data_IF_319870758744
#
_entry.id   IF_319870758744
#
_cell.length_a   1.000
_cell.length_b   1.000
_cell.length_c   1.000
_cell.angle_alpha   90.00
_cell.angle_beta   90.00
_cell.angle_gamma   90.00
#
_symmetry.space_group_name_H-M   'P 1'
#
loop_
_entity.id
_entity.type
_entity.pdbx_description
1 polymer ?
#
# COMPACT_ATOMS: atom_id res chain seq x y z
N UNK A 1 2.78 -9.74 -3.85
CA UNK A 1 2.79 -8.16 -3.14
C UNK A 1 2.32 -8.90 -1.17
N UNK A 2 1.36 -9.72 -1.45
CA UNK A 2 0.70 -9.61 -0.02
C UNK A 2 1.80 -10.87 0.85
N UNK A 3 2.56 -11.41 0.24
CA UNK A 3 4.01 -11.90 1.56
C UNK A 3 4.43 -10.33 2.19
N UNK A 4 4.84 -8.99 1.50
CA UNK A 4 5.07 -7.95 2.10
C UNK A 4 4.37 -7.61 2.95
N UNK A 5 3.28 -6.93 2.89
CA UNK A 5 2.32 -6.75 3.45
C UNK A 5 1.95 -7.68 4.72
N UNK A 6 2.25 -8.78 4.64
CA UNK A 6 2.11 -9.93 6.14
C UNK A 6 3.70 -9.35 6.81
N UNK A 7 4.86 -9.96 6.06
CA UNK A 7 5.86 -9.47 6.72
C UNK A 7 6.47 -8.37 7.25
N UNK A 8 5.91 -6.86 6.69
CA UNK A 8 6.18 -5.97 7.49
C UNK A 8 4.75 -4.97 8.09
N UNK A 9 4.02 -6.31 8.78
CA UNK A 9 3.32 -6.05 9.77
C UNK A 9 2.08 -5.01 9.74
N UNK A 10 1.45 -4.82 8.42
CA UNK A 10 0.60 -3.60 7.94
C UNK A 10 -0.64 -4.09 8.77
N UNK A 11 -1.25 -5.05 8.67
CA UNK A 11 -2.36 -5.26 9.71
C UNK A 11 -2.10 -4.93 11.29
N UNK A 12 -1.09 -4.88 11.86
CA UNK A 12 -1.07 -4.03 12.92
C UNK A 12 -1.17 -2.92 12.88
N UNK A 13 -1.11 -2.16 12.54
CA UNK A 13 -1.72 -0.31 12.18
C UNK A 13 -3.39 -0.75 11.54
N UNK A 14 -3.01 -1.48 9.94
CA UNK A 14 -3.81 -1.21 9.59
C UNK A 14 -5.24 -2.55 9.09
N UNK A 15 -5.39 -3.15 10.73
CA UNK A 15 -5.90 -4.38 10.67
C UNK A 15 -7.66 -4.15 10.65
N UNK A 16 -7.81 -3.25 11.22
CA UNK A 16 -9.82 -2.79 11.34
C UNK A 16 -9.77 -1.39 10.26
N UNK A 17 -9.06 -0.46 10.80
CA UNK A 17 -9.56 0.86 10.27
C UNK A 17 -8.42 2.23 10.20
N UNK A 18 -7.28 1.70 10.81
CA UNK A 18 -5.83 2.35 10.67
C UNK A 18 -5.61 3.07 9.19
N UNK A 19 -5.46 4.50 9.72
CA UNK A 19 -5.30 5.81 8.71
C UNK A 19 -6.52 5.19 7.76
N UNK A 20 -7.93 4.87 8.05
CA UNK A 20 -9.17 5.10 7.22
C UNK A 20 -9.38 4.11 6.04
N UNK A 21 -8.69 2.80 5.99
CA UNK A 21 -8.26 1.48 5.29
C UNK A 21 -8.34 0.63 6.47
N UNK A 22 -8.87 -0.64 6.15
CA UNK A 22 -8.52 -1.77 6.19
C UNK A 22 -7.44 -2.60 5.17
N UNK A 23 -6.40 -3.56 5.05
CA UNK A 23 -5.42 -4.32 4.99
C UNK A 23 -6.51 -5.70 4.63
N UNK A 24 -7.71 -6.22 5.22
CA UNK A 24 -8.35 -7.25 5.21
C UNK A 24 -7.20 -8.71 6.16
N UNK A 25 -8.08 -10.00 5.77
CA UNK A 25 -7.66 -11.08 6.50
C UNK A 25 -6.87 -11.83 4.89
N UNK A 26 -7.14 -11.33 3.53
CA UNK A 26 -6.88 -12.13 2.63
C UNK A 26 -6.12 -11.31 1.59
N UNK A 27 -5.64 -12.02 0.26
CA UNK A 27 -5.32 -11.25 -0.47
C UNK A 27 -6.08 -10.38 -1.32
N UNK A 28 -7.48 -11.51 -1.07
CA UNK A 28 -8.41 -10.82 -2.01
C UNK A 28 -9.69 -9.68 -1.53
N UNK A 29 -9.49 -10.06 -0.06
CA UNK A 29 -9.84 -8.23 0.88
C UNK A 29 -8.84 -7.71 0.50
N UNK A 30 -7.29 -7.37 0.92
CA UNK A 30 -6.61 -6.66 0.60
C UNK A 30 -7.13 -5.44 -0.91
N UNK A 31 -6.81 -6.57 -1.95
CA UNK A 31 -7.31 -6.46 -3.54
C UNK A 31 -8.55 -5.31 -3.18
N UNK A 32 -9.47 -5.67 -3.41
CA UNK A 32 -10.71 -5.29 -3.40
C UNK A 32 -10.63 -4.19 -2.48
N UNK A 33 -9.71 -4.14 -1.68
CA UNK A 33 -10.06 -2.56 -0.64
C UNK A 33 -8.87 -1.43 -1.09
N UNK A 34 -8.11 -1.75 -1.96
CA UNK A 34 -6.99 -1.14 -1.97
C UNK A 34 -6.88 -0.49 -3.58
N UNK A 35 -6.78 -1.53 -4.61
CA UNK A 35 -7.09 -1.28 -5.93
C UNK A 35 -8.54 -1.01 -6.26
N UNK A 36 -7.58 0.86 -7.20
CA UNK A 36 -8.76 1.44 -7.73
C UNK A 36 -9.56 2.27 -6.36
N UNK A 37 -9.52 2.06 -5.46
CA UNK A 37 -10.30 2.72 -4.09
C UNK A 37 -9.30 4.12 -3.99
N UNK A 38 -10.40 5.05 -3.49
CA UNK A 38 -10.21 6.31 -2.99
C UNK A 38 -9.52 6.23 -1.67
N UNK A 39 -8.59 7.12 -1.46
CA UNK A 39 -8.25 7.39 -0.28
C UNK A 39 -9.06 8.45 0.60
N UNK A 40 -9.65 7.95 1.89
CA UNK A 40 -10.28 8.79 2.68
C UNK A 40 -9.47 9.39 3.55
N UNK A 41 -8.20 9.05 4.16
CA UNK A 41 -7.75 9.88 5.21
C UNK A 41 -6.83 11.05 3.95
N UNK A 42 -6.77 10.80 2.75
CA UNK A 42 -5.79 12.02 2.26
C UNK A 42 -6.80 11.75 0.26
N UNK A 43 -7.93 13.21 0.90
CA UNK A 43 -8.87 13.18 -0.58
C UNK A 43 -7.60 13.46 -2.04
N UNK A 44 -8.39 12.69 -3.26
CA UNK A 44 -8.10 13.36 -4.00
C UNK A 44 -7.15 12.10 -4.68
N UNK A 45 -6.39 10.92 -3.72
CA UNK A 45 -5.42 10.30 -4.15
C UNK A 45 -6.10 8.79 -4.16
N UNK A 46 -5.86 8.18 -4.82
CA UNK A 46 -5.98 6.50 -5.18
C UNK A 46 -5.10 5.44 -4.25
N UNK A 47 -5.38 4.76 -3.45
CA UNK A 47 -4.70 3.85 -2.72
C UNK A 47 -3.34 3.29 -3.45
N UNK A 48 -4.23 2.55 -4.79
CA UNK A 48 -3.16 1.53 -5.75
C UNK A 48 -3.85 1.98 -7.28
N UNK A 49 -3.27 2.40 -7.67
CA UNK A 49 -3.17 2.86 -9.15
C UNK A 49 -2.96 1.70 -10.16
N UNK A 50 -3.37 0.61 -10.73
CA UNK A 50 -3.17 -0.28 -11.26
C UNK A 50 -2.44 0.35 -12.74
N UNK A 51 -1.19 -0.79 -12.89
CA UNK A 51 -0.28 0.03 -13.67
C UNK A 51 0.49 0.90 -13.55
N UNK A 52 0.55 1.61 -12.46
CA UNK A 52 1.17 3.30 -12.35
C UNK A 52 1.24 3.06 -10.63
N UNK A 53 2.36 2.68 -10.77
CA UNK A 53 3.27 2.66 -8.66
C UNK A 53 3.87 4.14 -8.77
N UNK A 54 3.47 5.07 -9.81
CA UNK A 54 4.25 6.34 -9.46
C UNK A 54 2.99 7.25 -9.08
N UNK A 55 1.64 7.26 -9.37
CA UNK A 55 0.75 8.00 -8.89
C UNK A 55 -0.40 6.60 -7.72
N UNK A 56 0.40 5.90 -7.44
CA UNK A 56 0.05 4.87 -6.33
C UNK A 56 0.44 5.28 -5.07
N UNK A 57 -0.87 5.28 -4.29
CA UNK A 57 -0.50 6.76 -2.71
C UNK A 57 0.30 5.50 -2.11
N UNK A 58 0.08 4.27 -2.28
CA UNK A 58 0.35 3.23 -1.43
C UNK A 58 2.01 3.31 -1.28
N UNK A 59 2.43 3.06 -2.52
CA UNK A 59 3.97 3.44 -3.16
C UNK A 59 4.84 4.40 -2.95
N UNK A 60 3.91 5.64 -2.83
CA UNK A 60 4.79 7.01 -2.49
C UNK A 60 4.79 6.79 -0.86
N UNK A 61 4.03 6.65 -0.46
CA UNK A 61 4.15 6.52 1.38
C UNK A 61 5.44 5.22 1.32
N UNK A 62 5.64 4.10 0.86
CA UNK A 62 6.44 3.17 1.29
C UNK A 62 7.85 4.12 0.91
N UNK A 63 7.93 4.29 -0.07
CA UNK A 63 9.31 5.77 -0.82
C UNK A 63 9.58 6.51 -0.06
N UNK A 64 8.70 7.13 0.52
CA UNK A 64 9.18 8.18 1.58
C UNK A 64 8.57 10.10 0.81
N UNK A 65 7.95 9.77 -0.51
CA UNK A 65 7.59 10.80 -1.54
C UNK A 65 5.92 11.18 -1.53
N UNK A 66 5.47 10.63 -0.51
CA UNK A 66 4.05 11.08 -0.05
C UNK A 66 4.04 12.45 0.01
N UNK A 67 2.57 12.52 -0.71
CA UNK A 67 2.27 14.25 -0.48
C UNK A 67 1.49 14.58 0.78
N UNK A 68 1.25 13.60 1.96
CA UNK A 68 0.28 13.48 2.70
C UNK A 68 0.14 12.65 3.58
N UNK A 69 0.26 13.51 5.06
CA UNK A 69 0.37 12.02 6.13
C UNK A 69 2.08 11.47 6.02
N UNK A 70 2.11 10.65 6.95
CA UNK A 70 3.84 10.23 7.00
C UNK A 70 4.54 8.91 6.19
N UNK A 71 5.98 9.09 5.89
CA UNK A 71 5.72 7.48 5.44
C UNK A 71 5.67 6.43 6.08
N UNK A 72 5.47 5.25 5.52
CA UNK A 72 5.37 3.60 6.17
C UNK A 72 6.10 2.89 6.13
N UNK A 73 6.09 1.81 6.98
CA UNK A 73 5.76 2.22 7.94
C UNK A 73 6.00 3.39 9.00
N UNK A 74 5.10 3.66 9.81
CA UNK A 74 5.88 4.92 10.79
C UNK A 74 6.39 4.48 11.86
N UNK A 75 6.44 3.16 12.21
CA UNK A 75 7.33 2.33 13.16
C UNK A 75 7.83 1.31 12.63
N UNK A 76 8.95 1.02 13.02
CA UNK A 76 10.11 -0.25 12.53
C UNK A 76 10.90 0.26 11.63
N UNK A 77 11.12 -0.47 11.00
CA UNK A 77 12.13 -0.09 9.11
C UNK A 77 11.46 -0.26 8.11
N UNK A 78 11.73 0.93 7.20
CA UNK A 78 11.42 1.09 6.08
C UNK A 78 11.83 -0.35 4.99
N UNK A 79 10.78 -0.37 4.11
CA UNK A 79 11.04 -1.26 2.54
C UNK A 79 12.92 -1.21 2.23
N UNK A 80 13.38 -1.66 2.48
CA UNK A 80 14.61 -1.67 1.33
C UNK A 80 14.29 -1.79 0.07
N UNK A 81 15.31 -1.17 -0.88
CA UNK A 81 15.47 -0.94 -2.41
C UNK A 81 14.57 -2.43 -3.16
N UNK A 82 15.30 -3.25 -2.51
CA UNK A 82 14.72 -4.49 -2.93
C UNK A 82 13.34 -4.74 -2.36
N UNK A 83 12.29 -4.30 -1.17
CA UNK A 83 11.21 -4.74 -1.14
C UNK A 83 10.51 -4.10 -1.97
N UNK A 84 10.81 -2.39 -2.59
CA UNK A 84 10.25 -1.20 -2.34
C UNK A 84 9.90 -1.69 -4.04
N UNK A 85 11.03 -2.27 -4.79
CA UNK A 85 10.99 -2.69 -6.52
C UNK A 85 9.97 -3.40 -6.46
N UNK A 86 9.95 -4.68 -5.69
CA UNK A 86 8.93 -5.96 -5.52
C UNK A 86 7.64 -5.15 -5.56
N UNK A 87 7.93 -4.16 -4.75
CA UNK A 87 5.72 -3.67 -5.03
C UNK A 87 5.68 -2.72 -6.18
N UNK A 88 6.96 -1.78 -6.68
CA UNK A 88 6.72 -0.87 -7.65
C UNK A 88 6.24 -2.16 -8.93
N UNK A 89 7.00 -3.07 -9.25
CA UNK A 89 6.27 -3.92 -9.92
C UNK A 89 5.48 -4.85 -10.11
N UNK A 90 4.99 -4.95 -8.88
CA UNK A 90 3.49 -5.69 -8.94
C UNK A 90 2.35 -5.09 -8.85
N UNK A 91 2.72 -3.71 -8.66
CA UNK A 91 1.42 -2.53 -9.21
C UNK A 91 1.29 -2.06 -10.52
N UNK A 92 2.89 -1.90 -11.30
CA UNK A 92 3.15 -1.98 -12.61
C UNK A 92 2.72 -2.98 -13.45
N UNK A 93 2.36 -3.99 -12.90
CA UNK A 93 2.10 -5.27 -14.05
C UNK A 93 0.51 -5.34 -13.59
N UNK A 94 -0.45 -4.44 -13.26
CA UNK A 94 -1.72 -3.90 -13.43
C UNK A 94 -2.45 -4.45 -11.47
N UNK A 95 -1.14 -4.76 -10.94
CA UNK A 95 -1.67 -5.55 -9.33
C UNK A 95 -2.56 -6.25 -8.84
N UNK A 96 -1.76 -7.61 -9.83
CA UNK A 96 -2.25 -8.87 -10.02
C UNK A 96 -3.34 -8.86 -8.67
N UNK A 97 -4.42 -10.02 -8.45
CA UNK A 97 -5.34 -10.52 -7.30
C UNK A 97 -4.03 -12.11 -6.99
N UNK A 98 -2.74 -11.92 -6.44
CA UNK A 98 -2.05 -12.99 -6.31
C UNK A 98 -1.42 -13.23 -4.79
#
# INVERSE_FOLDING_TARGET
>A
MWPIIQAKGCSSCHGTNGGGFSVGSSKSTFHANTVGVASTSCPGNTRIVAGDAANSFLYRKLAGTQSCGERMPRTGDYLNATQLNTVRDWINSGAPNN
#
